data_IF_176521245933
#
_entry.id   IF_176521245933
#
_cell.length_a   1.000
_cell.length_b   1.000
_cell.length_c   1.000
_cell.angle_alpha   90.00
_cell.angle_beta   90.00
_cell.angle_gamma   90.00
#
_symmetry.space_group_name_H-M   'P 1'
#
loop_
_entity.id
_entity.type
_entity.pdbx_description
1 polymer ?
#
# COMPACT_ATOMS: atom_id res chain seq x y z
N UNK A 1 10.74 -45.10 26.18
CA UNK A 1 11.69 -43.78 25.58
C UNK A 1 11.61 -44.49 23.95
N UNK A 2 10.27 -43.78 22.92
CA UNK A 2 10.71 -43.89 21.65
C UNK A 2 9.42 -42.85 21.35
N UNK A 3 9.99 -41.62 21.14
CA UNK A 3 9.65 -40.72 20.19
C UNK A 3 10.43 -40.35 19.36
N UNK A 4 11.18 -40.01 18.02
CA UNK A 4 11.88 -39.60 17.42
C UNK A 4 10.95 -38.69 16.38
N UNK A 5 11.52 -37.37 16.35
CA UNK A 5 11.14 -36.66 15.11
C UNK A 5 11.51 -36.81 13.75
N UNK A 6 10.71 -37.00 12.86
CA UNK A 6 10.63 -37.86 10.81
C UNK A 6 10.49 -36.31 10.23
N UNK A 7 10.08 -35.24 10.76
CA UNK A 7 9.15 -33.95 10.10
C UNK A 7 10.12 -32.92 9.75
N UNK A 8 11.18 -32.98 10.20
CA UNK A 8 12.00 -32.00 9.85
C UNK A 8 12.96 -31.81 8.03
N UNK A 9 13.33 -33.25 8.15
CA UNK A 9 14.02 -32.85 6.47
C UNK A 9 13.14 -32.38 5.37
N UNK A 10 11.61 -33.23 5.11
CA UNK A 10 11.12 -32.86 4.41
C UNK A 10 10.41 -31.24 4.43
N UNK A 11 10.28 -30.82 5.46
CA UNK A 11 9.93 -29.47 5.57
C UNK A 11 11.06 -28.36 5.46
N UNK A 12 12.41 -28.88 5.11
CA UNK A 12 13.42 -27.66 5.13
C UNK A 12 13.68 -27.83 3.68
N UNK A 13 13.31 -29.27 3.15
CA UNK A 13 13.45 -29.92 1.28
C UNK A 13 12.54 -28.65 0.83
N UNK A 14 11.14 -28.73 0.91
CA UNK A 14 10.61 -27.90 0.35
C UNK A 14 10.08 -26.85 0.73
N UNK A 15 11.05 -26.29 2.13
CA UNK A 15 11.60 -24.77 1.98
C UNK A 15 12.47 -24.20 1.06
N UNK A 16 13.28 -25.07 0.91
CA UNK A 16 14.78 -24.95 -0.12
C UNK A 16 14.20 -25.01 -1.35
N UNK A 17 13.32 -25.95 -2.01
CA UNK A 17 12.57 -25.79 -3.53
C UNK A 17 12.27 -24.62 -3.31
N UNK A 18 11.31 -24.34 -2.24
CA UNK A 18 10.42 -22.85 -2.62
C UNK A 18 11.69 -21.79 -2.94
N UNK A 19 12.12 -21.66 -2.24
CA UNK A 19 13.66 -20.13 -2.30
C UNK A 19 13.99 -20.52 -3.88
N UNK A 20 14.19 -21.24 -4.24
CA UNK A 20 15.25 -21.56 -5.59
C UNK A 20 14.13 -21.16 -6.60
N UNK A 21 12.62 -21.72 -6.77
CA UNK A 21 12.15 -21.31 -7.97
C UNK A 21 10.73 -19.82 -7.91
N UNK A 22 11.51 -19.15 -7.25
CA UNK A 22 11.31 -17.59 -6.53
C UNK A 22 12.09 -16.52 -7.13
N UNK A 23 13.46 -16.60 -7.83
CA UNK A 23 14.60 -15.73 -7.49
C UNK A 23 14.23 -15.19 -8.74
N UNK A 24 13.55 -15.57 -10.28
CA UNK A 24 13.37 -14.59 -11.22
C UNK A 24 12.22 -14.34 -11.35
N UNK A 25 11.54 -12.72 -11.26
CA UNK A 25 11.33 -11.90 -12.21
C UNK A 25 11.21 -10.57 -11.63
N UNK A 26 11.89 -9.31 -12.50
CA UNK A 26 11.95 -8.14 -11.92
C UNK A 26 11.46 -7.85 -13.47
N UNK A 27 9.99 -8.11 -13.18
CA UNK A 27 8.99 -7.27 -14.64
C UNK A 27 8.02 -7.29 -13.70
N UNK A 28 7.48 -5.67 -13.73
CA UNK A 28 6.60 -4.92 -12.93
C UNK A 28 5.08 -5.48 -14.06
N UNK A 29 4.41 -5.87 -12.39
CA UNK A 29 3.11 -5.97 -13.24
C UNK A 29 2.40 -5.58 -11.72
N UNK A 30 0.88 -5.59 -12.19
CA UNK A 30 -0.22 -5.27 -11.25
C UNK A 30 0.49 -6.25 -9.93
N UNK A 31 0.17 -5.22 -8.83
CA UNK A 31 0.76 -6.23 -7.48
C UNK A 31 -0.17 -5.71 -6.14
N UNK A 32 -0.51 -6.15 -5.51
CA UNK A 32 -0.96 -6.36 -4.13
C UNK A 32 0.23 -6.87 -3.36
N UNK A 33 1.11 -5.89 -2.38
CA UNK A 33 1.50 -6.76 -1.55
C UNK A 33 1.14 -6.17 0.07
N UNK A 34 0.83 -7.49 0.58
CA UNK A 34 0.59 -6.88 1.89
C UNK A 34 1.60 -7.40 3.45
N UNK A 35 2.26 -6.88 4.14
CA UNK A 35 2.45 -6.92 5.33
C UNK A 35 1.96 -7.55 6.79
N UNK A 36 1.95 -8.88 6.39
CA UNK A 36 1.79 -9.46 7.86
C UNK A 36 2.20 -9.03 9.21
N UNK A 37 1.15 -9.19 10.08
CA UNK A 37 1.73 -8.71 11.74
C UNK A 37 2.56 -10.06 12.04
N UNK A 38 4.04 -9.39 12.87
CA UNK A 38 4.75 -11.05 12.80
C UNK A 38 4.87 -11.76 13.82
N UNK A 39 3.40 -11.86 14.65
CA UNK A 39 2.96 -12.45 15.86
C UNK A 39 2.16 -13.27 14.89
N UNK A 40 1.89 -12.83 13.61
CA UNK A 40 0.32 -13.88 12.95
C UNK A 40 0.97 -14.34 11.84
N UNK A 41 2.29 -14.32 11.09
CA UNK A 41 2.99 -14.89 10.42
C UNK A 41 3.16 -16.39 9.94
N UNK A 42 3.06 -16.82 11.22
CA UNK A 42 3.11 -17.99 11.35
C UNK A 42 1.82 -19.04 11.02
N UNK A 43 0.68 -18.28 11.28
CA UNK A 43 -0.91 -18.97 11.06
C UNK A 43 -1.11 -18.35 9.59
N UNK A 44 -0.45 -17.11 8.99
CA UNK A 44 -0.98 -16.78 8.01
C UNK A 44 0.25 -17.85 6.80
N UNK A 45 1.47 -17.83 7.38
CA UNK A 45 2.24 -19.28 6.13
C UNK A 45 1.39 -20.14 6.52
N UNK A 46 0.64 -20.86 7.46
CA UNK A 46 0.30 -22.17 7.57
C UNK A 46 -0.86 -22.37 6.18
N UNK A 47 -2.02 -21.72 6.97
CA UNK A 47 -3.11 -21.14 6.07
C UNK A 47 -2.70 -20.87 4.19
N UNK A 48 -1.63 -20.01 4.14
CA UNK A 48 -1.48 -19.95 2.74
C UNK A 48 -0.89 -21.14 2.25
N UNK A 49 -0.14 -22.12 2.93
CA UNK A 49 0.19 -23.21 2.22
C UNK A 49 -0.89 -24.38 2.21
N UNK A 50 -1.50 -24.30 3.01
CA UNK A 50 -2.89 -25.24 2.78
C UNK A 50 -3.59 -25.11 1.45
N UNK A 51 -3.23 -23.66 0.79
CA UNK A 51 -3.98 -23.11 -0.09
C UNK A 51 -2.87 -22.91 -1.19
N UNK A 52 -2.93 -24.43 -1.93
CA UNK A 52 -1.58 -24.62 -3.25
C UNK A 52 -1.49 -24.08 -4.21
N UNK A 53 -3.03 -23.51 -5.17
CA UNK A 53 -2.64 -22.19 -5.58
C UNK A 53 -2.96 -20.60 -5.56
N UNK A 54 -2.67 -20.80 -3.93
CA UNK A 54 -2.07 -19.16 -3.48
C UNK A 54 -0.28 -19.09 -3.17
N UNK A 55 -0.17 -20.02 -3.37
CA UNK A 55 1.39 -20.76 -2.34
C UNK A 55 2.66 -19.78 -4.05
N UNK A 56 2.07 -20.31 -4.88
CA UNK A 56 2.42 -20.19 -6.01
C UNK A 56 2.51 -18.49 -6.61
N UNK A 57 2.08 -17.78 -5.86
CA UNK A 57 1.66 -16.04 -6.61
C UNK A 57 2.12 -15.60 -5.63
N UNK A 58 2.82 -16.21 -4.83
CA UNK A 58 3.35 -15.08 -3.83
C UNK A 58 4.97 -14.79 -4.42
N UNK A 59 5.42 -13.36 -4.33
CA UNK A 59 6.85 -12.93 -4.10
C UNK A 59 7.39 -12.49 -2.87
N UNK A 60 8.71 -13.34 -2.21
CA UNK A 60 9.01 -12.38 -1.57
C UNK A 60 10.36 -11.36 -1.55
N UNK A 61 10.13 -10.10 -0.75
CA UNK A 61 11.02 -9.14 -0.78
C UNK A 61 10.92 -8.12 0.57
N UNK A 62 11.95 -8.06 1.04
CA UNK A 62 12.24 -6.52 1.58
C UNK A 62 13.53 -6.80 2.22
N UNK A 63 14.49 -6.35 2.19
CA UNK A 63 16.23 -6.62 2.62
C UNK A 63 15.88 -5.09 3.58
N UNK A 64 15.35 -4.55 4.02
CA UNK A 64 15.43 -3.28 4.90
C UNK A 64 14.49 -3.18 5.99
N UNK A 65 13.46 -4.19 6.56
CA UNK A 65 12.90 -3.87 7.36
C UNK A 65 12.05 -5.31 7.64
N UNK A 66 12.33 -6.01 9.19
CA UNK A 66 12.20 -6.96 9.66
C UNK A 66 10.75 -7.29 9.90
N UNK A 67 9.91 -7.26 8.51
CA UNK A 67 8.47 -7.49 8.16
C UNK A 67 8.52 -8.27 7.00
N UNK A 68 7.99 -9.28 6.99
CA UNK A 68 7.24 -10.57 6.14
C UNK A 68 6.20 -9.52 5.05
N UNK A 69 6.84 -8.90 4.03
CA UNK A 69 5.82 -8.68 3.09
C UNK A 69 5.76 -9.89 1.85
N UNK A 70 4.29 -10.11 1.39
CA UNK A 70 4.21 -11.04 0.53
C UNK A 70 3.18 -10.15 -0.34
N UNK A 71 3.78 -10.68 -1.99
CA UNK A 71 3.26 -10.13 -3.28
C UNK A 71 2.59 -10.73 -4.06
N UNK A 72 1.41 -10.61 -4.51
CA UNK A 72 0.11 -11.18 -5.33
C UNK A 72 -0.08 -10.49 -6.60
N UNK A 73 0.37 -11.50 -7.47
CA UNK A 73 -0.04 -11.03 -8.89
C UNK A 73 -1.34 -11.14 -9.52
N UNK A 74 -2.01 -10.21 -9.80
CA UNK A 74 -3.40 -10.50 -9.52
C UNK A 74 -3.75 -10.97 -11.71
N UNK A 75 -3.11 -10.62 -12.62
CA UNK A 75 -2.98 -10.80 -13.86
C UNK A 75 -2.68 -12.52 -13.83
N UNK A 76 -2.02 -12.87 -13.04
CA UNK A 76 -2.37 -14.58 -13.75
C UNK A 76 -3.90 -15.15 -12.25
N UNK A 77 -4.08 -14.22 -11.93
CA UNK A 77 -5.58 -14.72 -11.21
C UNK A 77 -6.49 -14.30 -12.00
N UNK A 78 -6.97 -15.35 -12.90
CA UNK A 78 -8.54 -15.52 -13.44
C UNK A 78 -9.31 -14.93 -12.28
N UNK A 79 -10.15 -13.85 -12.39
CA UNK A 79 -11.25 -13.78 -11.49
C UNK A 79 -12.36 -14.33 -10.65
N UNK A 80 -11.66 -15.27 -10.09
CA UNK A 80 -12.43 -16.81 -9.79
C UNK A 80 -12.42 -15.99 -8.28
N UNK A 81 -13.40 -15.74 -7.79
CA UNK A 81 -14.14 -15.21 -6.80
C UNK A 81 -13.44 -15.99 -5.48
N UNK A 82 -13.65 -17.68 -5.93
CA UNK A 82 -12.87 -18.51 -4.88
C UNK A 82 -11.62 -18.30 -4.26
N UNK A 83 -10.73 -18.15 -5.11
CA UNK A 83 -9.14 -17.60 -5.14
C UNK A 83 -9.15 -16.33 -4.38
N UNK A 84 -10.07 -15.24 -4.46
CA UNK A 84 -10.03 -14.13 -3.73
C UNK A 84 -10.53 -14.42 -2.33
N UNK A 85 -11.52 -15.35 -1.78
CA UNK A 85 -12.53 -15.92 -1.00
C UNK A 85 -10.98 -16.78 0.30
N UNK A 86 -10.12 -17.36 -0.69
CA UNK A 86 -9.26 -18.08 -0.16
C UNK A 86 -8.45 -16.93 0.28
N UNK A 87 -7.56 -16.40 -0.65
CA UNK A 87 -6.61 -15.00 -0.07
C UNK A 87 -7.53 -14.24 1.62
N UNK A 88 -8.49 -13.85 1.21
CA UNK A 88 -9.30 -13.31 1.91
C UNK A 88 -9.37 -14.18 3.37
N UNK A 89 -9.36 -15.38 3.41
CA UNK A 89 -9.61 -16.27 4.69
C UNK A 89 -8.00 -16.11 4.95
N UNK A 90 -6.93 -16.25 4.40
CA UNK A 90 -5.22 -16.81 4.46
C UNK A 90 -4.86 -15.64 5.44
N UNK A 91 -5.08 -13.99 4.79
CA UNK A 91 -5.27 -12.77 5.35
C UNK A 91 -5.67 -12.41 6.76
N UNK A 92 -7.25 -13.16 6.67
CA UNK A 92 -8.21 -12.90 7.85
C UNK A 92 -8.51 -11.50 7.94
N UNK A 93 -9.23 -10.88 9.51
CA UNK A 93 -9.64 -9.56 8.92
C UNK A 93 -8.51 -8.26 9.66
N UNK A 94 -6.98 -8.82 10.29
CA UNK A 94 -6.09 -7.56 10.29
C UNK A 94 -4.64 -7.81 9.58
N UNK A 95 -4.08 -7.16 8.70
CA UNK A 95 -2.85 -7.01 7.98
C UNK A 95 -2.13 -5.60 8.80
N UNK A 96 -0.84 -5.53 9.15
CA UNK A 96 -0.56 -4.03 9.19
C UNK A 96 -0.53 -3.36 8.23
N UNK A 97 0.60 -3.51 7.02
CA UNK A 97 0.64 -3.04 5.67
C UNK A 97 0.14 -3.68 4.26
N UNK A 98 -0.78 -2.33 3.72
CA UNK A 98 -1.22 -2.94 2.33
C UNK A 98 -0.64 -1.95 1.28
N UNK A 99 -0.25 -2.77 0.59
CA UNK A 99 0.85 -1.73 -0.90
C UNK A 99 0.25 -2.23 -2.10
N UNK A 100 -0.19 -1.57 -3.16
CA UNK A 100 -1.08 -1.48 -4.02
C UNK A 100 -0.25 -0.54 -5.49
N UNK A 101 0.39 -1.60 -6.10
CA UNK A 101 1.65 -1.40 -7.45
C UNK A 101 0.50 -1.29 -8.44
N UNK A 102 0.22 0.03 -9.16
CA UNK A 102 0.04 -0.18 -10.66
C UNK A 102 0.89 0.54 -11.17
N UNK A 103 0.88 -0.45 -12.41
CA UNK A 103 1.83 0.48 -13.29
C UNK A 103 1.09 0.65 -14.93
N UNK A 104 0.30 1.40 -14.84
CA UNK A 104 -0.24 1.76 -16.21
C UNK A 104 0.34 2.16 -17.64
N UNK A 105 2.11 2.26 -17.81
CA UNK A 105 3.22 2.13 -18.32
C UNK A 105 2.51 1.08 -19.18
N UNK A 106 2.52 -0.11 -18.91
CA UNK A 106 2.47 -1.25 -19.43
C UNK A 106 1.09 -1.11 -20.02
N UNK A 107 0.55 -1.73 -21.53
CA UNK A 107 -0.41 -1.88 -21.47
C UNK A 107 -1.20 -3.44 -21.33
N UNK A 108 -0.90 -3.11 -19.80
CA UNK A 108 -1.89 -4.38 -18.99
C UNK A 108 -2.86 -4.15 -17.74
N UNK A 109 -4.16 -5.10 -18.34
CA UNK A 109 -5.04 -4.29 -17.26
C UNK A 109 -5.02 -4.63 -15.88
N UNK A 110 -5.17 -2.93 -15.42
CA UNK A 110 -4.83 -2.35 -14.07
C UNK A 110 -6.00 -3.57 -13.69
N UNK A 111 -5.77 -3.86 -12.12
CA UNK A 111 -6.60 -4.97 -11.22
C UNK A 111 -7.45 -4.13 -11.25
N UNK A 112 -9.26 -4.48 -11.61
CA UNK A 112 -10.32 -3.68 -11.20
C UNK A 112 -10.81 -3.24 -9.70
N UNK A 113 -11.15 -2.39 -9.99
CA UNK A 113 -12.02 -1.43 -8.55
C UNK A 113 -12.43 -2.34 -8.02
N UNK A 114 -14.01 -3.03 -8.31
CA UNK A 114 -14.55 -3.86 -7.62
C UNK A 114 -14.18 -5.30 -7.31
N UNK A 115 -12.31 -5.65 -7.52
CA UNK A 115 -11.70 -6.37 -7.34
C UNK A 115 -11.02 -6.51 -6.04
N UNK A 116 -10.31 -5.31 -6.71
CA UNK A 116 -9.37 -4.28 -4.90
C UNK A 116 -11.02 -4.08 -3.98
N UNK A 117 -11.80 -3.72 -4.00
CA UNK A 117 -12.83 -3.43 -3.08
C UNK A 117 -13.34 -4.90 -2.97
N UNK A 118 -13.37 -5.98 -3.44
CA UNK A 118 -13.65 -7.21 -2.49
C UNK A 118 -12.49 -7.77 -1.97
N UNK A 119 -11.69 -7.83 -2.29
CA UNK A 119 -10.26 -7.98 -1.68
C UNK A 119 -9.82 -7.42 -0.17
N UNK A 120 -10.26 -6.14 -0.01
CA UNK A 120 -10.08 -5.28 1.25
C UNK A 120 -10.89 -5.14 1.94
N UNK A 121 -12.31 -5.26 1.76
CA UNK A 121 -13.72 -5.80 2.39
C UNK A 121 -13.92 -5.90 3.01
N UNK A 122 -13.74 -5.18 5.23
CA UNK A 122 -13.56 -6.20 6.42
C UNK A 122 -12.50 -5.85 6.78
N UNK A 123 -10.97 -5.87 5.89
CA UNK A 123 -9.57 -5.86 6.62
C UNK A 123 -9.49 -4.58 7.26
N UNK A 124 -8.82 -4.85 8.44
CA UNK A 124 -8.43 -3.81 8.98
C UNK A 124 -6.56 -3.84 8.46
N UNK A 125 -6.17 -2.49 8.35
CA UNK A 125 -4.97 -2.40 8.40
C UNK A 125 -4.41 -0.92 8.64
N UNK A 126 -3.45 -0.49 9.53
CA UNK A 126 -2.72 0.84 9.53
C UNK A 126 -2.18 1.51 8.53
N UNK A 127 -1.22 0.64 7.47
CA UNK A 127 -0.96 1.76 6.86
C UNK A 127 -1.26 1.04 5.29
N UNK A 128 -1.15 1.95 4.49
CA UNK A 128 -1.46 2.25 2.95
C UNK A 128 -0.52 2.50 2.39
N UNK A 129 0.07 1.92 1.55
CA UNK A 129 1.13 2.80 0.09
C UNK A 129 0.57 2.62 -0.87
N UNK A 130 0.85 2.90 -1.83
CA UNK A 130 -0.01 3.55 -3.28
C UNK A 130 1.15 4.17 -3.94
N UNK A 131 1.29 3.32 -4.95
CA UNK A 131 2.67 3.14 -6.13
C UNK A 131 1.41 3.29 -7.58
N UNK A 132 1.21 4.86 -7.74
CA UNK A 132 -0.10 4.58 -9.08
C UNK A 132 0.68 5.83 -10.33
N UNK A 133 0.43 5.46 -11.65
CA UNK A 133 0.61 6.63 -11.91
C UNK A 133 0.08 7.81 -12.47
N UNK A 134 -1.37 7.56 -12.33
CA UNK A 134 -2.53 8.40 -12.01
C UNK A 134 -3.75 7.74 -10.97
N UNK A 135 -3.99 8.53 -10.35
CA UNK A 135 -4.88 9.02 -9.48
C UNK A 135 -6.03 9.31 -10.11
N UNK A 136 -7.06 8.53 -10.53
CA UNK A 136 -8.47 8.87 -11.24
C UNK A 136 -9.24 9.08 -10.35
N UNK A 137 -10.38 9.60 -10.36
CA UNK A 137 -11.86 10.21 -9.87
C UNK A 137 -11.97 9.13 -9.28
N UNK A 138 -12.70 7.57 -10.14
CA UNK A 138 -12.97 5.91 -9.68
C UNK A 138 -12.18 5.48 -8.63
N UNK A 139 -10.72 5.81 -8.86
CA UNK A 139 -9.91 5.39 -7.81
C UNK A 139 -9.48 5.95 -6.52
N UNK A 140 -10.00 7.36 -6.70
CA UNK A 140 -9.84 8.26 -5.60
C UNK A 140 -11.55 8.20 -4.49
N UNK A 141 -12.33 7.82 -5.41
CA UNK A 141 -13.80 7.51 -4.48
C UNK A 141 -13.74 6.00 -3.88
N UNK A 142 -12.90 4.98 -4.50
CA UNK A 142 -12.93 3.53 -3.63
C UNK A 142 -12.01 4.02 -2.59
N UNK A 143 -11.11 4.54 -2.91
CA UNK A 143 -9.98 5.00 -1.84
C UNK A 143 -10.54 5.69 -0.69
N UNK A 144 -11.51 6.86 -0.48
CA UNK A 144 -12.32 7.20 0.11
C UNK A 144 -13.56 6.41 1.15
N UNK A 145 -14.08 5.69 0.37
CA UNK A 145 -15.13 5.22 0.66
C UNK A 145 -14.73 3.55 0.81
N UNK A 146 -13.81 3.09 1.04
CA UNK A 146 -13.66 1.50 1.28
C UNK A 146 -12.37 1.39 2.25
N UNK A 147 -11.38 2.80 2.10
CA UNK A 147 -9.39 2.07 2.03
C UNK A 147 -9.87 3.39 3.33
N UNK A 148 -9.80 4.66 3.46
CA UNK A 148 -9.30 5.96 4.53
C UNK A 148 -9.82 5.42 5.95
N UNK A 149 -11.43 5.06 5.95
CA UNK A 149 -12.11 5.36 7.34
C UNK A 149 -11.09 3.86 8.45
N UNK A 150 -10.41 2.87 7.87
CA UNK A 150 -9.62 2.09 8.96
C UNK A 150 -8.20 2.67 9.08
N UNK A 151 -7.91 3.66 8.27
CA UNK A 151 -6.42 4.04 8.53
C UNK A 151 -5.59 4.81 9.13
N UNK A 152 -4.62 4.79 9.77
CA UNK A 152 -3.83 5.71 10.47
C UNK A 152 -2.60 6.54 9.86
N UNK A 153 -2.16 5.51 8.45
CA UNK A 153 -0.98 6.19 7.33
C UNK A 153 -1.32 5.93 6.27
N UNK A 154 -1.17 6.99 5.51
CA UNK A 154 -1.30 6.79 3.70
C UNK A 154 0.18 7.33 3.42
N UNK A 155 0.69 6.64 2.29
CA UNK A 155 1.95 6.56 1.91
C UNK A 155 1.49 6.76 0.33
N UNK A 156 1.31 8.06 -0.64
CA UNK A 156 0.59 8.19 -1.63
C UNK A 156 1.96 8.44 -2.63
N UNK A 157 3.13 7.68 -3.58
CA UNK A 157 3.42 7.49 -4.61
C UNK A 157 3.12 7.74 -6.36
N UNK A 158 2.79 9.18 -6.82
CA UNK A 158 1.91 8.88 -7.74
C UNK A 158 2.64 9.71 -8.86
N UNK A 159 2.44 10.21 -10.43
CA UNK A 159 3.09 10.68 -11.20
C UNK A 159 2.06 11.93 -11.24
N UNK A 160 0.67 11.79 -11.22
CA UNK A 160 0.16 12.64 -11.56
C UNK A 160 -1.56 12.14 -10.89
N UNK A 161 -2.87 13.56 -10.52
CA UNK A 161 -3.83 13.03 -10.33
C UNK A 161 -4.71 13.77 -10.88
N UNK A 162 -6.11 13.30 -11.21
CA UNK A 162 -6.76 14.12 -12.10
C UNK A 162 -7.29 15.29 -11.75
N UNK A 163 -7.24 16.21 -13.02
CA UNK A 163 -7.49 17.68 -12.43
C UNK A 163 -8.53 18.39 -11.75
N UNK A 164 -9.66 17.58 -11.73
CA UNK A 164 -11.27 18.02 -11.25
C UNK A 164 -11.46 17.94 -9.41
N UNK A 165 -10.13 17.68 -8.95
CA UNK A 165 -10.77 17.61 -7.30
C UNK A 165 -9.50 17.16 -6.27
N UNK A 166 -8.07 17.42 -6.98
CA UNK A 166 -7.12 17.11 -6.51
C UNK A 166 -7.02 17.61 -4.86
N UNK A 167 -7.07 18.91 -4.40
CA UNK A 167 -6.90 19.76 -3.25
C UNK A 167 -7.71 19.25 -1.95
N UNK A 168 -9.38 18.95 -3.13
CA UNK A 168 -10.13 18.01 -1.84
C UNK A 168 -10.27 16.92 -1.58
N UNK A 169 -9.66 15.56 -2.29
CA UNK A 169 -9.06 14.45 -2.14
C UNK A 169 -7.83 14.19 -1.24
N UNK A 170 -7.04 15.21 -1.15
CA UNK A 170 -6.13 15.56 0.02
C UNK A 170 -6.60 16.18 1.00
N UNK A 171 -7.27 16.92 0.91
CA UNK A 171 -8.10 17.57 2.61
C UNK A 171 -9.36 16.16 3.11
N UNK A 172 -9.75 15.55 2.12
CA UNK A 172 -10.13 14.07 2.44
C UNK A 172 -9.78 13.22 3.06
N UNK A 173 -8.48 12.88 2.80
CA UNK A 173 -7.54 12.03 2.98
C UNK A 173 -6.97 12.31 4.86
N UNK A 174 -6.57 13.76 4.51
CA UNK A 174 -6.35 14.38 5.90
C UNK A 174 -7.57 14.20 7.33
N UNK A 175 -8.34 14.12 6.99
CA UNK A 175 -9.43 14.01 8.11
C UNK A 175 -9.69 12.65 8.48
N UNK A 176 -8.94 11.89 7.64
CA UNK A 176 -9.19 10.47 8.31
C UNK A 176 -7.88 9.90 9.00
N UNK A 177 -6.34 10.00 7.91
CA UNK A 177 -5.17 9.58 8.28
C UNK A 177 -4.20 10.75 9.28
N UNK A 178 -3.80 10.15 10.02
CA UNK A 178 -2.68 10.62 11.26
C UNK A 178 -1.53 11.31 10.25
N UNK A 179 -0.93 10.96 9.50
CA UNK A 179 0.22 10.94 8.46
C UNK A 179 0.05 10.20 7.15
N UNK A 180 0.17 11.50 6.36
CA UNK A 180 0.28 11.59 4.63
C UNK A 180 1.91 11.61 4.60
N UNK A 181 2.20 10.49 3.40
CA UNK A 181 3.58 11.00 2.72
C UNK A 181 2.96 11.07 1.29
N UNK A 182 3.69 12.09 0.99
CA UNK A 182 3.67 12.21 -0.91
C UNK A 182 4.87 12.44 -1.49
N UNK A 183 5.33 11.33 -2.37
CA UNK A 183 6.45 11.68 -3.07
C UNK A 183 6.82 12.62 -3.85
N UNK A 184 5.87 13.06 -5.22
CA UNK A 184 5.72 13.93 -5.85
C UNK A 184 4.82 15.56 -5.63
N UNK A 185 4.95 16.64 -4.89
CA UNK A 185 4.16 17.08 -4.94
C UNK A 185 4.43 18.70 -5.58
N UNK A 186 5.06 18.24 -6.74
CA UNK A 186 5.13 19.06 -8.08
C UNK A 186 3.82 18.83 -8.84
N UNK A 187 3.38 17.51 -9.33
CA UNK A 187 2.65 17.50 -9.93
C UNK A 187 1.34 17.38 -9.26
N UNK A 188 1.23 18.09 -8.29
CA UNK A 188 -0.32 17.44 -7.78
C UNK A 188 -1.25 18.67 -8.45
N UNK A 189 -1.15 18.97 -9.19
CA UNK A 189 -1.92 20.23 -10.49
C UNK A 189 -2.18 20.91 -9.99
N UNK A 190 -2.35 21.68 -8.33
CA UNK A 190 -2.29 22.56 -7.46
C UNK A 190 -2.00 24.28 -8.29
N UNK A 191 -1.52 24.11 -9.75
CA UNK A 191 -1.86 25.17 -10.54
C UNK A 191 -2.65 26.47 -9.74
N UNK A 192 -2.25 27.42 -8.99
CA UNK A 192 -3.18 28.72 -8.87
C UNK A 192 -4.15 28.27 -7.06
N UNK A 193 -4.01 27.18 -6.64
CA UNK A 193 -3.93 26.66 -5.07
C UNK A 193 -2.63 27.10 -4.49
N UNK A 194 -3.11 28.12 -3.13
CA UNK A 194 -2.53 28.30 -1.99
C UNK A 194 -2.15 27.06 -1.37
N UNK A 195 -0.82 26.51 -1.39
CA UNK A 195 -0.48 25.07 -1.44
C UNK A 195 -0.38 25.61 0.26
N UNK A 196 0.03 26.53 0.75
CA UNK A 196 0.37 26.60 2.11
C UNK A 196 -1.38 26.72 3.00
N UNK A 197 -1.85 27.33 2.13
CA UNK A 197 -3.26 27.33 3.01
C UNK A 197 -4.26 25.52 2.78
N UNK A 198 -4.14 25.09 1.91
CA UNK A 198 -4.31 23.68 1.44
C UNK A 198 -3.69 22.83 2.87
N UNK A 199 -2.33 22.92 2.95
CA UNK A 199 -1.64 22.31 4.12
C UNK A 199 -2.04 22.84 5.13
N UNK A 200 -2.20 24.08 5.68
CA UNK A 200 -3.13 24.50 6.75
C UNK A 200 -4.23 23.57 7.15
N UNK A 201 -5.00 23.33 6.07
CA UNK A 201 -6.37 23.04 5.98
C UNK A 201 -6.26 21.38 6.82
N UNK A 202 -5.34 21.06 6.16
CA UNK A 202 -5.17 19.34 6.11
C UNK A 202 -4.73 19.11 7.55
N UNK A 203 -4.08 20.28 8.29
CA UNK A 203 -3.70 19.93 9.55
C UNK A 203 -4.73 20.30 10.77
N UNK A 204 -5.57 21.11 10.00
CA UNK A 204 -6.78 21.58 10.83
C UNK A 204 -7.60 19.96 11.17
N UNK A 205 -7.51 19.21 10.44
CA UNK A 205 -8.40 17.88 10.44
C UNK A 205 -7.71 16.70 11.51
N UNK A 206 -7.02 15.91 11.39
CA UNK A 206 -7.14 14.75 11.85
C UNK A 206 -5.33 14.67 11.56
N UNK A 207 -5.02 15.22 10.31
CA UNK A 207 -3.31 14.68 10.54
C UNK A 207 -2.38 15.40 11.32
N UNK A 208 -1.30 14.56 11.66
CA UNK A 208 -0.63 15.24 12.73
C UNK A 208 0.79 14.91 12.43
N UNK A 209 1.00 14.40 11.07
CA UNK A 209 2.24 14.75 10.12
C UNK A 209 2.18 14.64 8.58
N UNK A 210 3.04 15.33 8.07
CA UNK A 210 2.98 15.13 6.52
C UNK A 210 4.16 15.46 6.18
N UNK A 211 4.65 14.36 5.67
CA UNK A 211 6.09 14.22 4.43
C UNK A 211 6.15 14.47 2.88
N UNK A 212 6.98 15.00 2.76
CA UNK A 212 6.99 14.89 0.97
C UNK A 212 8.32 15.01 0.86
N UNK A 213 8.79 14.60 -0.40
CA UNK A 213 10.35 14.26 -0.84
C UNK A 213 10.34 15.29 -1.90
N UNK A 214 9.32 15.19 -3.25
CA UNK A 214 9.63 16.32 -4.17
C UNK A 214 9.02 17.64 -3.95
N UNK A 215 9.25 18.76 -3.78
CA UNK A 215 9.32 20.37 -3.12
C UNK A 215 9.76 20.95 -4.29
N UNK A 216 8.92 21.96 -4.47
CA UNK A 216 9.75 23.09 -5.25
C UNK A 216 10.47 23.81 -4.09
N UNK A 217 11.64 24.33 -4.52
CA UNK A 217 12.43 25.33 -3.39
C UNK A 217 11.57 26.69 -2.80
N UNK A 218 11.08 26.38 -3.47
CA UNK A 218 9.84 28.35 -3.56
C UNK A 218 8.79 27.85 -2.58
N UNK A 219 8.14 26.56 -2.29
CA UNK A 219 7.15 26.49 -1.82
C UNK A 219 7.82 25.88 -0.38
N UNK A 220 8.77 25.55 -0.23
CA UNK A 220 9.46 25.21 0.86
C UNK A 220 9.59 26.43 2.00
N UNK A 221 10.28 27.47 1.23
CA UNK A 221 10.35 28.95 2.24
C UNK A 221 9.19 29.58 2.28
N UNK A 222 7.94 29.51 1.04
CA UNK A 222 6.29 29.78 1.68
C UNK A 222 6.05 29.33 2.91
N UNK A 223 6.18 28.25 3.13
CA UNK A 223 5.85 26.72 3.94
C UNK A 223 6.21 27.39 5.04
N UNK A 224 7.14 27.38 5.00
CA UNK A 224 7.65 27.94 6.26
C UNK A 224 7.73 29.02 7.27
N UNK A 225 7.80 29.84 5.96
CA UNK A 225 7.06 31.67 6.50
C UNK A 225 5.65 31.70 6.84
N UNK A 226 4.45 30.97 6.02
CA UNK A 226 3.47 30.71 6.16
C UNK A 226 2.87 29.84 7.42
N UNK A 227 3.61 28.68 7.68
CA UNK A 227 2.99 27.73 8.88
C UNK A 227 4.35 27.22 9.75
N UNK A 228 4.64 28.56 10.53
CA UNK A 228 5.82 28.80 11.80
C UNK A 228 5.99 27.57 12.80
N UNK A 229 4.06 27.11 13.35
CA UNK A 229 4.05 26.47 14.34
C UNK A 229 3.92 24.87 13.23
N UNK A 230 3.75 24.45 12.60
CA UNK A 230 3.27 23.24 12.03
C UNK A 230 4.95 22.83 11.34
N UNK A 231 5.94 23.79 11.44
CA UNK A 231 7.32 23.24 10.38
C UNK A 231 7.82 21.58 11.22
N UNK A 232 7.35 21.50 12.90
CA UNK A 232 8.43 20.23 13.42
C UNK A 232 6.84 19.03 12.55
N UNK A 233 5.63 18.97 12.59
CA UNK A 233 4.73 18.36 11.81
C UNK A 233 5.05 18.19 10.30
N UNK A 234 5.76 18.63 9.27
CA UNK A 234 5.85 19.06 8.33
C UNK A 234 8.13 18.61 8.16
N UNK A 235 7.59 17.24 7.18
CA UNK A 235 9.32 16.23 6.70
C UNK A 235 9.70 17.19 5.83
N UNK A 236 10.30 17.04 5.02
CA UNK A 236 10.97 17.29 3.96
C UNK A 236 12.07 16.57 3.61
N UNK A 237 11.42 15.11 2.99
CA UNK A 237 12.91 14.22 2.19
C UNK A 237 13.35 14.63 1.62
N UNK A 238 14.52 14.71 1.72
CA UNK A 238 16.08 15.32 1.18
C UNK A 238 16.36 14.34 -0.34
#
# INVERSE_FOLDING_TARGET
>A
CLWKPLCYPLVMYLWFLWEELFQECSERRTAISIGVPRHNNILFKLRLASQLELAQLLRRRSNEELQEVYKFDFESMDNNSKMLDHLRNCMGDLIDDLEIDYDETLDVPSLPNDVLAQIIDGIQFKRLRIYHAEISDDFANLLEKHLLPSLDHISLVYTRMSDSNQGNFLLNVSSYVRHVFISDFRDTGLSGVDCADLIARMFSNKMEKLEVQFFTPGCIELLRDKLPTVGRKLCFAS
#
